data_IF_355130829230
#
_entry.id   IF_355130829230
#
_cell.length_a   1.000
_cell.length_b   1.000
_cell.length_c   1.000
_cell.angle_alpha   90.00
_cell.angle_beta   90.00
_cell.angle_gamma   90.00
#
_symmetry.space_group_name_H-M   'P 1'
#
loop_
_entity.id
_entity.type
_entity.pdbx_description
1 polymer ?
#
# COMPACT_ATOMS: atom_id res chain seq x y z
N UNK A 1 -14.89 -33.94 13.99
CA UNK A 1 -15.18 -33.14 14.47
C UNK A 1 -15.27 -31.39 13.90
N UNK A 2 -15.43 -30.73 14.12
CA UNK A 2 -15.64 -29.18 13.27
C UNK A 2 -15.60 -29.46 11.98
N UNK A 3 -16.21 -30.19 11.28
CA UNK A 3 -16.64 -30.17 9.52
C UNK A 3 -15.47 -31.14 8.99
N UNK A 4 -14.47 -31.38 9.80
CA UNK A 4 -13.38 -32.58 9.19
C UNK A 4 -14.30 -34.24 8.58
N UNK A 5 -13.64 -34.82 7.89
CA UNK A 5 -14.56 -36.12 7.42
C UNK A 5 -13.54 -37.32 7.99
N UNK A 6 -14.13 -37.91 8.82
CA UNK A 6 -13.55 -39.03 9.18
C UNK A 6 -14.22 -40.59 8.84
N UNK A 7 -12.91 -41.49 8.59
CA UNK A 7 -13.03 -42.46 8.37
C UNK A 7 -12.46 -43.69 9.10
N UNK A 8 -12.98 -45.02 9.26
CA UNK A 8 -12.74 -46.00 10.26
C UNK A 8 -11.71 -46.90 9.20
N UNK A 9 -10.75 -47.11 9.91
CA UNK A 9 -9.40 -48.28 9.29
C UNK A 9 -9.98 -49.69 10.19
N UNK A 10 -10.30 -49.98 9.05
CA UNK A 10 -10.60 -51.99 10.19
C UNK A 10 -9.36 -52.69 10.29
N UNK A 11 -8.35 -52.44 9.30
CA UNK A 11 -6.83 -53.22 9.57
C UNK A 11 -6.28 -53.01 10.69
N UNK A 12 -6.63 -51.59 11.61
CA UNK A 12 -6.41 -51.13 12.95
C UNK A 12 -7.49 -51.43 13.68
N UNK A 13 -8.60 -51.45 13.74
CA UNK A 13 -9.74 -50.68 14.44
C UNK A 13 -9.62 -49.67 15.00
N UNK A 14 -9.39 -48.29 14.12
CA UNK A 14 -8.87 -47.32 14.96
C UNK A 14 -9.55 -46.30 13.81
N UNK A 15 -10.14 -45.38 14.42
CA UNK A 15 -10.68 -44.10 13.72
C UNK A 15 -9.84 -42.74 12.99
N UNK A 16 -9.55 -42.45 12.00
CA UNK A 16 -9.03 -41.54 11.50
C UNK A 16 -9.42 -40.45 11.04
N UNK A 17 -9.20 -39.11 10.79
CA UNK A 17 -9.98 -37.91 10.51
C UNK A 17 -8.96 -36.60 9.89
N UNK A 18 -10.13 -36.81 8.31
CA UNK A 18 -9.32 -35.42 7.77
C UNK A 18 -9.35 -34.01 8.70
N UNK A 19 -9.02 -32.88 8.81
CA UNK A 19 -9.57 -31.91 9.03
C UNK A 19 -9.36 -30.71 8.34
N UNK A 20 -10.01 -29.86 8.49
CA UNK A 20 -10.10 -28.74 7.61
C UNK A 20 -8.87 -27.94 7.67
N UNK A 21 -8.53 -26.95 7.28
CA UNK A 21 -7.18 -25.97 7.14
C UNK A 21 -6.77 -25.07 8.44
N UNK A 22 -8.12 -24.87 9.52
CA UNK A 22 -7.92 -24.10 10.69
C UNK A 22 -8.36 -25.58 11.63
N UNK A 23 -8.41 -26.51 11.48
CA UNK A 23 -8.38 -27.32 12.99
C UNK A 23 -7.04 -28.66 12.53
N UNK A 24 -7.03 -29.17 13.95
CA UNK A 24 -5.80 -30.28 14.22
C UNK A 24 -6.16 -31.30 15.23
N UNK A 25 -5.74 -32.06 15.39
CA UNK A 25 -5.73 -33.54 16.24
C UNK A 25 -6.48 -34.22 15.85
N UNK A 26 -6.42 -35.41 16.35
CA UNK A 26 -7.13 -36.80 16.10
C UNK A 26 -8.66 -36.96 15.63
N UNK A 27 -9.20 -36.09 15.90
CA UNK A 27 -10.72 -35.57 15.74
C UNK A 27 -10.60 -34.12 15.07
N UNK A 28 -10.06 -33.33 14.73
CA UNK A 28 -10.37 -32.42 14.50
C UNK A 28 -10.39 -31.05 15.35
N UNK A 29 -10.59 -31.49 16.86
CA UNK A 29 -10.40 -31.25 18.46
C UNK A 29 -9.82 -29.64 18.45
N UNK A 30 -8.50 -29.29 18.04
CA UNK A 30 -7.88 -27.88 18.21
C UNK A 30 -7.63 -27.16 17.37
N UNK A 31 -8.34 -26.04 17.65
CA UNK A 31 -8.14 -24.84 16.50
C UNK A 31 -6.58 -24.56 16.57
N UNK A 32 -6.09 -24.78 15.17
CA UNK A 32 -4.98 -23.63 14.74
C UNK A 32 -5.38 -22.47 14.61
N UNK A 33 -4.98 -21.91 15.37
CA UNK A 33 -4.53 -20.74 14.99
C UNK A 33 -3.39 -20.37 14.34
N UNK A 34 -3.42 -20.55 12.77
CA UNK A 34 -2.76 -19.88 11.64
C UNK A 34 -2.70 -18.30 12.74
N UNK A 35 -1.42 -18.09 13.02
CA UNK A 35 -0.12 -17.46 12.50
C UNK A 35 -0.14 -17.09 11.48
N UNK A 36 -1.22 -16.11 10.69
CA UNK A 36 -0.57 -15.84 9.35
C UNK A 36 0.96 -15.28 9.40
N UNK A 37 1.47 -16.36 9.36
CA UNK A 37 2.61 -16.18 8.92
C UNK A 37 2.54 -15.94 7.69
N UNK A 38 2.30 -14.02 7.26
CA UNK A 38 2.11 -12.88 6.29
C UNK A 38 3.36 -14.14 5.70
N UNK A 39 3.37 -14.72 4.70
CA UNK A 39 4.23 -15.09 4.24
C UNK A 39 5.23 -14.06 3.45
N UNK A 40 6.73 -14.40 4.14
CA UNK A 40 7.43 -13.34 3.64
C UNK A 40 7.28 -12.86 2.29
N UNK A 41 6.93 -12.96 1.60
CA UNK A 41 6.60 -12.74 0.14
C UNK A 41 5.48 -11.77 0.01
N UNK A 42 4.52 -11.80 0.59
CA UNK A 42 3.31 -10.55 0.74
C UNK A 42 3.94 -9.65 1.74
N UNK A 43 4.72 -9.70 2.91
CA UNK A 43 5.23 -8.51 3.95
C UNK A 43 6.10 -7.69 2.72
N UNK A 44 6.99 -8.35 1.90
CA UNK A 44 7.97 -8.11 0.83
C UNK A 44 7.03 -7.16 -0.58
N UNK A 45 5.92 -7.51 -0.43
CA UNK A 45 5.45 -6.77 -2.04
C UNK A 45 4.79 -5.20 -0.90
N UNK A 46 4.00 -5.75 0.28
CA UNK A 46 3.63 -4.59 0.74
C UNK A 46 4.73 -3.69 0.88
N UNK A 47 5.65 -3.43 1.46
CA UNK A 47 6.61 -2.59 1.85
C UNK A 47 7.49 -2.18 0.26
N UNK A 48 7.43 -2.79 -0.78
CA UNK A 48 8.14 -2.26 -2.13
C UNK A 48 6.54 -1.57 -2.55
N UNK A 49 5.51 -1.83 -2.09
CA UNK A 49 4.47 -0.81 -2.98
C UNK A 49 4.19 0.68 -2.19
N UNK A 50 4.85 0.71 -0.46
CA UNK A 50 4.51 1.92 0.22
C UNK A 50 5.71 2.58 -0.20
N UNK A 51 7.10 1.83 -0.71
CA UNK A 51 8.03 2.72 -1.05
C UNK A 51 7.68 3.77 -1.86
N UNK A 52 7.48 2.69 -2.97
CA UNK A 52 7.31 3.13 -4.15
C UNK A 52 5.93 4.00 -4.05
N UNK A 53 4.80 4.39 -3.13
CA UNK A 53 3.78 5.27 -3.19
C UNK A 53 4.63 6.93 -2.80
N UNK A 54 5.13 6.59 -1.76
CA UNK A 54 5.94 7.86 -1.04
C UNK A 54 7.40 8.18 -2.20
N UNK A 55 7.85 7.69 -3.13
CA UNK A 55 8.73 8.11 -4.04
C UNK A 55 7.91 9.17 -4.83
N UNK A 56 6.84 8.66 -5.27
CA UNK A 56 5.95 8.64 -6.14
C UNK A 56 5.24 10.77 -5.17
N UNK A 57 5.07 10.25 -4.72
CA UNK A 57 4.77 12.00 -3.59
C UNK A 57 5.54 12.60 -3.53
N UNK A 58 6.79 11.86 -2.59
CA UNK A 58 8.04 12.94 -3.05
C UNK A 58 8.35 13.76 -4.22
N UNK A 59 7.99 12.76 -5.46
CA UNK A 59 8.42 13.68 -6.54
C UNK A 59 7.37 14.55 -7.28
N UNK A 60 5.89 14.46 -7.10
CA UNK A 60 4.85 15.23 -6.84
C UNK A 60 4.81 16.52 -5.81
N UNK A 61 5.26 16.21 -5.49
CA UNK A 61 5.57 17.45 -4.25
C UNK A 61 6.63 18.14 -4.64
N UNK A 62 8.00 17.96 -4.98
CA UNK A 62 8.62 18.30 -5.58
C UNK A 62 8.39 19.64 -6.87
N UNK A 63 8.14 18.67 -7.32
CA UNK A 63 7.52 19.41 -8.90
C UNK A 63 6.45 20.35 -8.91
N UNK A 64 5.54 20.01 -7.90
CA UNK A 64 4.51 21.33 -7.17
C UNK A 64 5.28 22.04 -6.89
N UNK A 65 6.27 22.20 -6.17
CA UNK A 65 6.91 23.22 -5.30
C UNK A 65 7.80 23.94 -6.40
N UNK A 66 8.32 23.61 -7.32
CA UNK A 66 9.28 23.93 -8.26
C UNK A 66 8.62 24.59 -9.32
N UNK A 67 7.02 24.49 -9.50
CA UNK A 67 6.29 25.01 -10.56
C UNK A 67 5.53 26.80 -9.38
N UNK A 68 5.63 26.20 -8.36
CA UNK A 68 4.85 27.11 -7.56
C UNK A 68 5.87 28.08 -7.37
N UNK A 69 7.50 27.64 -7.62
CA UNK A 69 8.47 28.76 -7.11
C UNK A 69 8.38 29.45 -8.00
N UNK A 70 8.84 28.94 -9.40
CA UNK A 70 8.56 29.39 -10.54
C UNK A 70 7.48 30.61 -11.00
N UNK A 71 6.20 30.14 -10.52
CA UNK A 71 5.33 31.16 -11.02
C UNK A 71 5.21 31.93 -10.03
N UNK A 72 5.43 32.25 -8.77
CA UNK A 72 6.03 33.10 -7.89
C UNK A 72 7.23 33.75 -8.59
N UNK A 73 8.30 33.55 -9.03
CA UNK A 73 9.06 34.44 -10.00
C UNK A 73 8.65 35.10 -11.20
N UNK A 74 7.74 34.53 -11.83
CA UNK A 74 7.57 35.19 -13.04
C UNK A 74 5.87 36.29 -13.07
N UNK A 75 5.37 35.86 -11.18
CA UNK A 75 4.05 37.14 -10.78
C UNK A 75 4.78 37.97 -10.43
N UNK A 76 5.78 38.32 -9.87
CA UNK A 76 7.06 39.31 -9.41
C UNK A 76 7.52 39.99 -10.67
N UNK A 77 8.09 39.35 -11.69
CA UNK A 77 8.49 39.75 -12.78
C UNK A 77 7.41 40.46 -13.67
N UNK A 78 6.07 40.33 -14.10
CA UNK A 78 5.11 40.57 -14.55
C UNK A 78 4.63 41.78 -13.77
N UNK A 79 4.53 41.42 -12.57
CA UNK A 79 4.02 42.93 -11.63
C UNK A 79 5.26 44.03 -12.16
N UNK A 80 6.82 44.07 -11.82
CA UNK A 80 7.53 45.19 -12.47
C UNK A 80 7.72 45.21 -13.99
N UNK A 81 7.56 44.84 -14.52
CA UNK A 81 6.72 44.67 -15.99
C UNK A 81 5.74 45.62 -16.34
N UNK A 82 4.53 45.68 -15.70
CA UNK A 82 3.32 46.38 -15.64
C UNK A 82 4.17 47.45 -14.94
N UNK A 83 4.47 47.73 -14.03
CA UNK A 83 4.98 48.76 -13.42
C UNK A 83 5.98 49.83 -14.31
N UNK A 84 6.22 49.00 -15.52
CA UNK A 84 7.40 50.42 -16.15
C UNK A 84 6.46 50.56 -17.62
N UNK A 85 5.26 49.74 -17.84
CA UNK A 85 4.60 50.30 -19.06
C UNK A 85 3.82 51.46 -18.76
N UNK A 86 3.23 51.82 -17.50
CA UNK A 86 2.70 53.07 -17.08
C UNK A 86 3.97 53.91 -16.64
N UNK A 87 4.94 53.86 -16.88
CA UNK A 87 5.81 55.39 -16.67
C UNK A 87 6.41 55.84 -17.92
N UNK A 88 5.97 55.54 -19.14
CA UNK A 88 6.36 55.87 -20.44
C UNK A 88 5.47 56.93 -20.51
N UNK A 89 5.81 58.22 -20.56
CA UNK A 89 5.14 59.44 -20.95
C UNK A 89 4.16 58.95 -22.45
N UNK A 90 3.15 59.15 -22.57
CA UNK A 90 2.42 59.86 -23.84
C UNK A 90 3.03 60.78 -24.76
N UNK A 91 3.51 60.48 -25.58
CA UNK A 91 3.98 61.58 -26.51
C UNK A 91 2.87 62.21 -27.04
N UNK A 92 2.57 63.52 -26.30
CA UNK A 92 1.32 64.40 -27.19
C UNK A 92 1.77 65.56 -26.98
#
# INVERSE_FOLDING_TARGET
MNGGTCYKIPSMNTLSCVCNEDYKGSRCEEYQLQVKHTNAQEAGLIAAVVIIALLVLALLGLVIFYVRRMMKAKQQSQQKNQHEYWKVKPRV
#
